data_IF_435893739838
#
_entry.id   IF_435893739838
#
_cell.length_a   1.000
_cell.length_b   1.000
_cell.length_c   1.000
_cell.angle_alpha   90.00
_cell.angle_beta   90.00
_cell.angle_gamma   90.00
#
_symmetry.space_group_name_H-M   'P 1'
#
loop_
_entity.id
_entity.type
_entity.pdbx_description
1 polymer ?
#
# COMPACT_ATOMS: atom_id res chain seq x y z
N UNK A 1 19.64 24.53 10.19
CA UNK A 1 18.61 22.86 9.48
C UNK A 1 17.62 22.38 10.46
N UNK A 2 16.58 22.25 10.01
CA UNK A 2 16.07 21.15 10.58
C UNK A 2 15.88 20.19 9.65
N UNK A 3 15.33 18.89 11.33
CA UNK A 3 15.29 17.43 10.90
C UNK A 3 13.97 16.55 10.13
N UNK A 4 13.27 17.63 10.64
CA UNK A 4 11.87 16.52 10.27
C UNK A 4 11.05 17.72 9.20
N UNK A 5 10.41 17.25 8.35
CA UNK A 5 9.62 17.55 7.21
C UNK A 5 7.87 17.26 7.33
N UNK A 6 6.95 18.26 8.27
CA UNK A 6 5.87 18.36 8.05
C UNK A 6 4.65 18.03 7.29
N UNK A 7 4.24 17.75 6.92
CA UNK A 7 2.89 17.70 5.65
C UNK A 7 1.47 17.94 6.07
N UNK A 8 0.47 18.84 5.88
CA UNK A 8 -0.80 18.78 6.33
C UNK A 8 -1.50 19.01 5.61
N UNK A 9 -2.53 18.26 5.23
CA UNK A 9 -3.56 18.23 3.83
C UNK A 9 -4.70 18.45 4.18
N UNK A 10 -5.78 19.23 4.43
CA UNK A 10 -7.33 18.94 3.91
C UNK A 10 -7.58 18.97 2.92
N UNK A 11 -8.13 17.87 2.58
CA UNK A 11 -8.93 17.27 1.11
C UNK A 11 -10.58 17.41 1.41
N UNK A 12 -11.10 17.78 0.73
CA UNK A 12 -12.73 17.38 0.23
C UNK A 12 -12.43 16.22 -0.83
N UNK A 13 -13.78 15.49 -0.37
CA UNK A 13 -14.26 14.55 -1.45
C UNK A 13 -15.72 14.41 -1.17
N UNK A 14 -16.14 14.34 -2.70
CA UNK A 14 -17.83 14.28 -3.16
C UNK A 14 -18.18 12.87 -2.33
N UNK A 15 -19.43 12.08 -2.41
CA UNK A 15 -19.97 11.21 -1.69
C UNK A 15 -19.03 10.14 -2.21
N UNK A 16 -18.58 9.42 -1.56
CA UNK A 16 -17.52 8.24 -1.67
C UNK A 16 -17.22 7.05 -0.72
N UNK A 17 -17.08 5.98 -1.22
CA UNK A 17 -16.73 5.15 -0.07
C UNK A 17 -15.24 4.75 -0.32
N UNK A 18 -14.23 5.66 0.08
CA UNK A 18 -12.70 5.59 -0.27
C UNK A 18 -12.22 4.54 0.52
N UNK A 19 -12.67 4.48 1.94
CA UNK A 19 -12.39 3.22 2.00
C UNK A 19 -13.05 2.64 3.19
N UNK A 20 -13.46 0.68 2.85
CA UNK A 20 -14.23 0.09 3.64
C UNK A 20 -14.03 -0.65 4.53
N UNK A 21 -14.87 -1.32 5.42
CA UNK A 21 -14.04 -2.52 6.26
C UNK A 21 -14.72 -3.91 5.67
N UNK A 22 -14.85 -4.85 6.24
CA UNK A 22 -15.40 -6.38 6.17
C UNK A 22 -16.64 -6.37 5.79
N UNK A 23 -17.74 -5.57 6.48
CA UNK A 23 -18.98 -5.70 5.63
C UNK A 23 -19.17 -4.74 4.86
N UNK A 24 -18.42 -4.04 4.20
CA UNK A 24 -18.71 -3.11 2.57
C UNK A 24 -18.85 -1.38 3.29
N UNK A 25 -19.06 -1.51 4.71
CA UNK A 25 -19.92 -0.03 5.22
C UNK A 25 -17.96 0.92 5.21
N UNK A 26 -18.12 2.22 5.05
CA UNK A 26 -16.91 3.48 4.84
C UNK A 26 -16.30 3.22 6.32
N UNK A 27 -15.47 2.83 6.68
CA UNK A 27 -14.44 3.07 7.89
C UNK A 27 -14.70 4.38 8.33
N UNK A 28 -15.05 4.66 9.91
CA UNK A 28 -14.95 5.55 10.60
C UNK A 28 -14.12 5.17 11.57
N UNK A 29 -14.18 6.66 12.66
CA UNK A 29 -13.42 7.16 13.42
C UNK A 29 -14.67 8.25 14.58
N UNK A 30 -14.47 7.84 16.38
CA UNK A 30 -15.23 8.67 16.57
C UNK A 30 -13.96 10.14 17.33
N UNK A 31 -14.24 11.41 17.26
CA UNK A 31 -12.96 12.11 17.43
C UNK A 31 -14.02 13.53 17.27
N UNK A 32 -13.64 13.82 19.04
CA UNK A 32 -14.23 14.72 19.80
C UNK A 32 -16.03 14.55 19.73
N UNK A 33 -16.28 13.42 20.10
CA UNK A 33 -17.86 13.30 20.32
C UNK A 33 -18.25 12.65 18.94
N UNK A 34 -17.74 12.82 17.75
CA UNK A 34 -18.93 12.79 16.49
C UNK A 34 -18.24 11.73 15.52
N UNK A 35 -19.19 11.07 15.07
CA UNK A 35 -18.62 9.79 14.21
C UNK A 35 -18.07 10.48 12.73
N UNK A 36 -16.90 10.40 12.36
CA UNK A 36 -16.15 10.82 11.10
C UNK A 36 -15.71 9.48 10.16
N UNK A 37 -15.64 9.86 8.94
CA UNK A 37 -15.17 9.05 7.48
C UNK A 37 -13.90 8.96 8.26
N UNK A 38 -13.01 7.71 8.31
CA UNK A 38 -11.50 7.50 7.94
C UNK A 38 -10.98 6.91 7.08
N UNK A 39 -10.62 7.43 6.51
CA UNK A 39 -9.50 6.88 5.35
C UNK A 39 -8.29 6.09 6.29
N UNK A 40 -7.80 4.51 6.33
CA UNK A 40 -6.88 4.33 7.10
C UNK A 40 -5.42 4.59 6.18
N UNK A 41 -4.69 4.68 6.95
CA UNK A 41 -3.20 5.26 6.88
C UNK A 41 -2.65 4.08 5.82
N UNK A 42 -2.84 3.02 5.89
CA UNK A 42 -2.35 1.95 4.81
C UNK A 42 -2.99 2.16 3.82
N UNK A 43 -4.29 2.57 3.41
CA UNK A 43 -4.79 2.82 2.22
C UNK A 43 -4.15 3.85 1.46
N UNK A 44 -4.04 5.03 2.50
CA UNK A 44 -3.61 6.03 1.23
C UNK A 44 -2.05 5.88 0.88
N UNK A 45 -1.42 5.05 1.95
CA UNK A 45 0.46 4.73 1.37
C UNK A 45 0.02 3.66 0.22
N UNK A 46 -0.45 2.85 0.14
CA UNK A 46 -0.90 1.26 -0.93
C UNK A 46 -1.12 2.66 -1.79
N UNK A 47 -2.33 3.25 -2.34
CA UNK A 47 -2.72 4.03 -2.98
C UNK A 47 -1.93 4.73 -3.85
N UNK A 48 -0.94 5.56 -2.80
CA UNK A 48 0.50 6.35 -3.42
C UNK A 48 1.56 5.72 -3.83
N UNK A 49 2.04 4.38 -3.14
CA UNK A 49 2.57 3.26 -3.37
C UNK A 49 2.95 2.80 -4.87
N UNK A 50 1.90 2.48 -5.36
CA UNK A 50 0.74 2.03 -6.66
C UNK A 50 0.62 2.96 -7.37
N UNK A 51 1.04 4.36 -7.27
CA UNK A 51 0.81 5.36 -8.31
C UNK A 51 1.82 5.73 -9.24
N UNK A 52 1.44 5.61 -10.59
CA UNK A 52 2.49 6.10 -11.72
C UNK A 52 3.43 7.28 -11.36
N UNK A 53 3.29 8.33 -10.66
CA UNK A 53 3.98 9.32 -9.97
C UNK A 53 5.50 8.15 -9.39
N UNK A 54 4.87 7.73 -8.08
CA UNK A 54 5.27 7.38 -7.13
C UNK A 54 6.46 6.48 -7.95
N UNK A 55 5.95 5.26 -8.66
CA UNK A 55 6.99 4.74 -9.12
C UNK A 55 8.02 5.08 -10.12
N UNK A 56 7.67 6.11 -10.78
CA UNK A 56 8.65 6.97 -11.80
C UNK A 56 9.29 7.46 -10.62
N UNK A 57 9.23 8.31 -9.61
CA UNK A 57 10.14 9.06 -8.96
C UNK A 57 11.07 8.53 -7.90
N UNK A 58 10.57 6.75 -7.44
CA UNK A 58 11.31 6.20 -7.16
C UNK A 58 11.70 4.67 -7.84
N UNK A 59 11.98 4.57 -9.00
CA UNK A 59 11.99 3.61 -10.14
C UNK A 59 13.49 3.06 -9.85
N UNK A 60 13.35 1.83 -9.83
CA UNK A 60 14.58 1.03 -9.16
C UNK A 60 14.81 0.59 -7.88
N UNK A 61 13.77 1.80 -6.59
CA UNK A 61 14.21 1.34 -5.20
C UNK A 61 12.92 0.92 -4.70
N UNK A 62 11.73 -0.01 -5.09
CA UNK A 62 10.66 -0.24 -4.97
C UNK A 62 10.28 -1.69 -4.41
N UNK A 63 10.47 -1.94 -3.54
CA UNK A 63 10.51 -3.57 -2.57
C UNK A 63 9.17 -3.87 -2.80
N UNK A 64 9.28 -5.01 -3.68
CA UNK A 64 7.92 -6.32 -3.76
C UNK A 64 7.10 -6.46 -2.47
N UNK A 65 5.93 -6.60 -1.93
CA UNK A 65 4.99 -7.09 -0.92
C UNK A 65 4.80 -8.45 -1.76
N UNK A 66 5.24 -9.31 -1.13
CA UNK A 66 4.40 -10.96 -1.70
C UNK A 66 4.46 -11.81 -1.04
N UNK A 67 3.57 -12.86 -0.59
CA UNK A 67 3.80 -14.16 -0.03
C UNK A 67 4.27 -15.21 -0.75
N UNK A 68 4.57 -15.39 -1.73
CA UNK A 68 4.60 -16.18 -2.95
C UNK A 68 6.18 -15.95 -2.90
N UNK A 69 7.22 -15.43 -2.48
CA UNK A 69 8.94 -15.30 -2.07
C UNK A 69 9.29 -16.75 -2.25
N UNK A 70 8.97 -18.09 -1.89
CA UNK A 70 9.39 -19.43 -1.94
C UNK A 70 9.32 -19.78 -3.23
N UNK A 71 7.65 -19.76 -4.08
CA UNK A 71 7.63 -20.18 -5.45
C UNK A 71 8.21 -19.18 -6.71
N UNK A 72 8.78 -18.12 -6.40
CA UNK A 72 9.06 -17.21 -7.30
C UNK A 72 10.77 -17.48 -7.32
N UNK A 73 10.99 -17.94 -5.81
CA UNK A 73 12.62 -18.44 -5.81
C UNK A 73 12.81 -20.02 -6.29
N UNK A 74 11.79 -20.39 -6.41
CA UNK A 74 12.23 -22.00 -6.56
C UNK A 74 11.64 -21.70 -8.61
N UNK A 75 11.12 -20.63 -8.80
CA UNK A 75 10.91 -20.67 -10.25
C UNK A 75 12.40 -20.26 -11.05
N UNK A 76 13.32 -19.03 -10.15
CA UNK A 76 14.09 -18.55 -10.99
C UNK A 76 15.06 -19.56 -10.56
N UNK A 77 15.02 -20.55 -10.06
CA UNK A 77 16.20 -21.69 -9.84
C UNK A 77 15.87 -22.56 -10.65
N UNK A 78 14.72 -23.25 -11.21
CA UNK A 78 14.21 -23.90 -12.09
C UNK A 78 15.22 -23.45 -13.52
N UNK A 79 14.53 -22.07 -13.94
CA UNK A 79 15.03 -21.65 -14.90
C UNK A 79 16.06 -21.40 -14.64
N UNK A 80 17.12 -21.16 -14.34
CA UNK A 80 18.61 -21.16 -13.71
C UNK A 80 19.31 -22.51 -14.00
N UNK A 81 18.36 -23.58 -14.39
CA UNK A 81 18.67 -25.21 -14.68
C UNK A 81 18.79 -26.07 -13.62
N UNK A 82 17.77 -25.76 -11.99
CA UNK A 82 18.03 -26.77 -11.49
C UNK A 82 17.21 -27.77 -11.45
N UNK A 83 17.01 -29.15 -10.83
CA UNK A 83 16.34 -29.70 -10.62
C UNK A 83 14.65 -29.43 -10.19
N UNK A 84 13.63 -29.60 -10.76
CA UNK A 84 12.14 -28.94 -9.87
C UNK A 84 12.40 -29.68 -8.35
N UNK A 85 13.27 -31.01 -7.83
CA UNK A 85 12.81 -31.61 -6.84
C UNK A 85 13.58 -30.78 -6.08
N UNK A 86 14.92 -29.98 -6.49
CA UNK A 86 15.91 -29.69 -5.66
C UNK A 86 15.91 -28.44 -5.71
N UNK A 87 14.92 -27.47 -6.41
CA UNK A 87 14.62 -25.81 -6.15
C UNK A 87 13.26 -26.15 -5.49
#
# INVERSE_FOLDING_TARGET
MTTFIQLHLLTAYPAANLNRDDTGAPKTVVLGGATRLRISSQSLKRAWRTSELFEQALAGHIGIRTGRIAREAAQILVDSGIDAKKA
#
